data_IF_469551805967
#
_entry.id   IF_469551805967
#
_cell.length_a   1.000
_cell.length_b   1.000
_cell.length_c   1.000
_cell.angle_alpha   90.00
_cell.angle_beta   90.00
_cell.angle_gamma   90.00
#
_symmetry.space_group_name_H-M   'P 1'
#
loop_
_entity.id
_entity.type
_entity.pdbx_description
1 polymer ?
#
# COMPACT_ATOMS: atom_id res chain seq x y z
N UNK A 1 3.44 24.14 -7.35
CA UNK A 1 4.16 24.73 -8.85
C UNK A 1 4.00 23.52 -9.60
N UNK A 2 3.84 23.57 -10.89
CA UNK A 2 3.43 22.66 -11.37
C UNK A 2 5.11 21.30 -11.94
N UNK A 3 5.13 20.32 -11.88
CA UNK A 3 5.84 19.67 -12.57
C UNK A 3 6.91 19.43 -13.76
N UNK A 4 7.77 19.47 -13.65
CA UNK A 4 8.58 19.22 -14.88
C UNK A 4 9.11 18.08 -14.94
N UNK A 5 7.97 17.42 -16.10
CA UNK A 5 8.76 15.62 -16.48
C UNK A 5 9.59 15.84 -17.85
N UNK A 6 10.25 16.85 -18.29
CA UNK A 6 11.01 16.70 -19.48
C UNK A 6 12.45 15.81 -19.42
N UNK A 7 12.77 15.84 -18.24
CA UNK A 7 13.77 14.68 -17.32
C UNK A 7 13.05 13.53 -17.36
N UNK A 8 11.79 13.00 -17.71
CA UNK A 8 11.51 11.49 -17.15
C UNK A 8 11.90 10.47 -18.48
N UNK A 9 12.14 9.40 -18.21
CA UNK A 9 12.40 8.26 -18.85
C UNK A 9 11.10 7.40 -19.48
N UNK A 10 10.97 7.35 -20.69
CA UNK A 10 9.95 6.67 -21.22
C UNK A 10 10.84 5.00 -22.01
N UNK A 11 10.33 4.22 -21.00
CA UNK A 11 11.26 2.73 -21.55
C UNK A 11 12.59 2.92 -22.19
N UNK A 12 13.52 4.28 -21.05
CA UNK A 12 14.66 4.17 -20.86
C UNK A 12 14.79 5.15 -22.29
N UNK A 13 13.99 5.74 -22.73
CA UNK A 13 14.71 7.02 -23.87
C UNK A 13 14.67 8.46 -22.77
N UNK A 14 15.10 9.23 -23.36
CA UNK A 14 14.49 10.12 -22.26
C UNK A 14 13.36 11.28 -22.93
N UNK A 15 12.43 11.70 -22.68
CA UNK A 15 11.19 12.21 -22.88
C UNK A 15 11.12 13.20 -23.70
N UNK A 16 12.65 14.25 -23.60
CA UNK A 16 12.71 15.41 -24.89
C UNK A 16 12.89 14.62 -26.26
N UNK A 17 13.52 13.82 -26.30
CA UNK A 17 13.80 12.77 -27.86
C UNK A 17 12.63 12.49 -28.65
N UNK A 18 11.46 12.32 -27.49
CA UNK A 18 10.58 11.89 -28.72
C UNK A 18 9.14 13.28 -28.94
N UNK A 19 8.88 13.31 -29.87
CA UNK A 19 8.10 14.76 -30.03
C UNK A 19 6.44 14.64 -30.17
N UNK A 20 6.29 14.23 -29.19
CA UNK A 20 4.46 13.67 -29.10
C UNK A 20 3.62 14.86 -27.57
N UNK A 21 3.12 15.83 -28.30
CA UNK A 21 3.15 16.85 -27.62
C UNK A 21 1.81 17.26 -28.32
N UNK A 22 0.67 17.84 -27.63
CA UNK A 22 -0.76 18.42 -28.13
C UNK A 22 0.11 19.93 -28.86
N UNK A 23 -0.88 20.43 -30.61
CA UNK A 23 -0.88 21.62 -30.85
C UNK A 23 -2.31 21.75 -30.77
N UNK A 24 -2.53 23.18 -30.79
CA UNK A 24 -3.68 23.95 -30.68
C UNK A 24 -4.06 24.37 -31.66
N UNK A 25 -4.99 24.64 -32.86
CA UNK A 25 -5.55 25.60 -33.37
C UNK A 25 -6.34 26.72 -33.04
N UNK A 26 -5.53 27.85 -33.00
CA UNK A 26 -5.95 28.81 -32.52
C UNK A 26 -7.55 29.61 -32.83
N UNK A 27 -7.71 29.03 -34.12
CA UNK A 27 -9.05 29.40 -34.61
C UNK A 27 -9.70 28.41 -34.43
N UNK A 28 -10.19 27.05 -34.11
CA UNK A 28 -11.04 26.53 -33.96
C UNK A 28 -11.17 26.57 -32.64
N UNK A 29 -10.26 26.87 -31.40
CA UNK A 29 -10.24 27.01 -30.12
C UNK A 29 -11.45 28.00 -29.46
N UNK A 30 -12.16 27.28 -28.81
CA UNK A 30 -13.38 27.78 -28.35
C UNK A 30 -13.05 28.69 -26.66
N UNK A 31 -11.81 28.32 -26.13
CA UNK A 31 -11.40 28.80 -24.87
C UNK A 31 -12.18 28.18 -23.44
N UNK A 32 -12.92 26.80 -23.89
CA UNK A 32 -14.05 25.98 -23.19
C UNK A 32 -13.30 25.69 -21.56
N UNK A 33 -11.99 25.63 -21.56
CA UNK A 33 -10.84 25.23 -20.10
C UNK A 33 -11.26 23.71 -19.99
N UNK A 34 -11.29 23.03 -21.11
CA UNK A 34 -11.43 21.71 -20.33
C UNK A 34 -9.96 20.82 -20.27
N UNK A 35 -9.26 20.94 -21.76
CA UNK A 35 -7.62 20.24 -21.67
C UNK A 35 -6.66 20.82 -20.33
N UNK A 36 -7.55 22.24 -20.06
CA UNK A 36 -6.53 22.57 -19.11
C UNK A 36 -6.83 21.67 -17.85
N UNK A 37 -8.21 21.90 -17.10
CA UNK A 37 -8.13 21.03 -16.13
C UNK A 37 -8.88 19.60 -16.49
N UNK A 38 -8.79 18.88 -17.36
CA UNK A 38 -8.74 17.45 -17.47
C UNK A 38 -7.24 16.49 -17.82
N UNK A 39 -6.15 17.58 -17.71
CA UNK A 39 -4.50 17.18 -18.06
C UNK A 39 -4.00 16.96 -16.64
N UNK A 40 -3.87 16.03 -16.06
CA UNK A 40 -3.61 15.20 -15.16
C UNK A 40 -2.14 15.69 -14.66
N UNK A 41 -1.05 15.77 -16.12
CA UNK A 41 -0.21 15.97 -16.09
C UNK A 41 0.40 17.61 -16.60
N UNK A 42 -0.77 18.67 -16.29
CA UNK A 42 -0.35 19.72 -16.70
C UNK A 42 0.34 20.78 -17.67
N UNK A 43 0.00 19.79 -18.89
CA UNK A 43 0.38 20.37 -20.13
C UNK A 43 0.44 21.26 -20.54
N UNK A 44 -0.94 22.14 -20.29
CA UNK A 44 -1.80 23.24 -20.95
C UNK A 44 -1.61 24.40 -19.87
N UNK A 45 -1.56 25.67 -19.85
CA UNK A 45 -1.94 26.88 -19.25
C UNK A 45 -2.92 27.74 -19.70
N UNK A 46 -3.82 28.11 -18.94
CA UNK A 46 -4.72 29.22 -19.35
C UNK A 46 -3.98 30.17 -19.51
N UNK A 47 -4.38 31.22 -21.02
CA UNK A 47 -4.14 32.31 -21.16
C UNK A 47 -5.59 33.44 -20.95
N UNK A 48 -5.32 34.29 -19.98
CA UNK A 48 -6.48 35.36 -19.46
C UNK A 48 -6.67 36.15 -20.58
N UNK A 49 -5.68 36.37 -21.21
CA UNK A 49 -5.49 37.72 -22.79
C UNK A 49 -6.30 37.57 -23.27
N UNK A 50 -5.73 36.31 -24.06
CA UNK A 50 -6.56 35.61 -24.89
C UNK A 50 -7.46 35.06 -24.70
N UNK A 51 -7.85 34.15 -23.52
CA UNK A 51 -9.03 33.21 -23.14
C UNK A 51 -8.94 32.37 -23.67
N UNK A 52 -7.94 31.59 -23.84
CA UNK A 52 -7.31 30.29 -24.46
C UNK A 52 -6.81 29.83 -24.37
N UNK A 53 -6.44 28.21 -23.90
CA UNK A 53 -5.49 27.11 -23.29
C UNK A 53 -4.19 27.86 -24.37
N UNK A 54 -3.14 27.42 -23.50
CA UNK A 54 -1.86 26.91 -24.30
C UNK A 54 -1.23 26.12 -24.10
N UNK A 55 -0.08 25.86 -24.87
CA UNK A 55 0.69 24.17 -24.73
C UNK A 55 2.09 25.06 -24.02
N UNK A 56 2.90 24.69 -22.32
CA UNK A 56 3.23 25.35 -21.82
C UNK A 56 4.11 24.69 -21.76
N UNK A 57 3.49 23.31 -21.37
CA UNK A 57 4.62 22.38 -20.91
C UNK A 57 4.37 21.02 -21.53
N UNK A 58 4.76 21.11 -22.90
CA UNK A 58 5.00 20.21 -23.96
C UNK A 58 5.89 18.74 -23.97
N UNK A 59 6.33 18.54 -23.15
CA UNK A 59 7.19 17.05 -22.74
C UNK A 59 6.64 16.55 -21.68
N UNK A 60 5.62 17.86 -20.84
CA UNK A 60 5.07 16.64 -20.01
C UNK A 60 3.90 15.64 -20.68
N UNK A 61 3.27 15.63 -21.08
CA UNK A 61 2.50 15.03 -22.22
C UNK A 61 2.76 13.55 -22.17
N UNK A 62 1.93 12.51 -21.93
CA UNK A 62 2.34 10.97 -21.88
C UNK A 62 2.62 10.62 -23.76
N UNK A 63 3.59 10.17 -23.61
CA UNK A 63 4.32 9.67 -25.33
C UNK A 63 2.85 8.63 -24.97
N UNK A 64 2.21 8.82 -26.37
CA UNK A 64 0.63 7.62 -26.90
C UNK A 64 -0.42 8.70 -26.48
N UNK A 65 -0.65 9.58 -25.38
CA UNK A 65 -1.74 9.68 -24.58
C UNK A 65 -2.51 10.71 -26.03
N UNK A 66 -3.67 10.88 -26.02
CA UNK A 66 -4.51 11.86 -27.00
C UNK A 66 -5.57 11.86 -26.15
N UNK A 67 -6.33 11.94 -24.97
CA UNK A 67 -7.72 11.84 -24.15
C UNK A 67 -7.54 13.67 -24.47
N UNK A 68 -6.89 14.46 -24.06
CA UNK A 68 -7.75 15.95 -24.62
C UNK A 68 -7.88 16.25 -26.10
N UNK A 69 -7.13 15.84 -26.94
CA UNK A 69 -7.98 15.60 -28.12
C UNK A 69 -9.12 15.27 -28.40
N UNK A 70 -9.78 14.14 -28.06
CA UNK A 70 -10.81 12.89 -27.66
C UNK A 70 -11.67 13.63 -26.77
N UNK A 71 -11.39 15.18 -25.67
CA UNK A 71 -12.65 15.43 -25.08
C UNK A 71 -12.77 17.30 -25.89
N UNK A 72 -12.03 17.18 -26.38
CA UNK A 72 -11.97 18.66 -27.17
C UNK A 72 -13.23 18.80 -28.33
N UNK A 73 -14.28 19.51 -27.72
CA UNK A 73 -15.76 19.65 -28.53
C UNK A 73 -15.28 20.69 -29.75
N UNK A 74 -14.56 21.32 -30.17
CA UNK A 74 -14.36 22.27 -30.60
C UNK A 74 -13.35 21.09 -32.42
N UNK A 75 -12.47 20.50 -31.69
CA UNK A 75 -11.21 19.55 -32.33
C UNK A 75 -10.35 20.33 -32.64
N UNK A 76 -9.91 21.41 -31.80
CA UNK A 76 -8.66 22.50 -32.16
C UNK A 76 -7.68 21.65 -31.52
N UNK A 77 -7.42 20.30 -30.69
CA UNK A 77 -6.12 19.92 -30.63
C UNK A 77 -5.78 18.58 -31.35
N UNK A 78 -4.14 18.87 -32.05
CA UNK A 78 -4.23 18.13 -32.61
C UNK A 78 -2.35 17.56 -32.17
N UNK A 79 -2.18 16.05 -32.54
CA UNK A 79 -1.45 15.04 -32.07
C UNK A 79 -0.74 14.38 -33.28
N UNK A 80 0.96 14.45 -33.11
CA UNK A 80 1.79 13.93 -34.52
C UNK A 80 1.30 12.42 -34.54
N UNK A 81 1.18 11.84 -35.74
CA UNK A 81 0.58 10.84 -36.09
C UNK A 81 0.93 9.54 -35.16
N UNK A 82 0.23 8.45 -35.19
CA UNK A 82 1.24 7.57 -34.76
C UNK A 82 2.13 6.85 -35.11
N UNK A 83 2.33 6.38 -35.96
CA UNK A 83 3.47 6.25 -37.14
C UNK A 83 4.40 6.37 -36.56
N UNK A 84 4.59 7.51 -36.07
CA UNK A 84 6.01 8.19 -35.44
C UNK A 84 6.51 7.11 -34.24
N UNK A 85 5.54 7.03 -33.60
CA UNK A 85 5.49 5.81 -31.98
C UNK A 85 6.02 5.07 -32.60
N UNK A 86 5.65 4.37 -33.40
CA UNK A 86 5.73 2.91 -33.93
C UNK A 86 7.19 3.06 -34.51
N UNK A 87 7.37 3.68 -34.71
CA UNK A 87 8.66 3.80 -35.61
C UNK A 87 10.04 4.23 -34.62
N UNK A 88 10.34 4.92 -33.42
CA UNK A 88 10.67 5.04 -32.21
C UNK A 88 10.51 3.91 -31.42
N UNK A 89 9.54 3.10 -31.17
CA UNK A 89 9.15 1.23 -30.45
C UNK A 89 10.22 0.74 -31.27
N UNK A 90 10.36 0.51 -32.28
CA UNK A 90 10.80 -0.35 -33.30
C UNK A 90 12.86 -0.11 -33.27
N UNK A 91 13.30 1.26 -33.76
CA UNK A 91 13.71 1.88 -33.57
C UNK A 91 14.91 1.35 -32.28
N UNK A 92 14.29 2.13 -30.99
CA UNK A 92 15.08 1.22 -29.76
C UNK A 92 14.59 0.34 -28.69
N UNK A 93 14.00 -0.40 -30.33
CA UNK A 93 13.46 -2.00 -29.01
C UNK A 93 12.45 -1.99 -28.16
N UNK A 94 12.08 -1.19 -27.80
CA UNK A 94 11.33 -1.05 -27.10
C UNK A 94 10.25 -1.71 -26.42
N UNK A 95 9.70 -2.82 -26.95
CA UNK A 95 9.19 -4.17 -26.69
C UNK A 95 9.80 -5.25 -25.95
N UNK A 96 11.31 -4.85 -26.31
CA UNK A 96 12.10 -5.88 -25.57
C UNK A 96 11.98 -5.79 -24.21
N UNK A 97 12.50 -4.41 -24.06
CA UNK A 97 12.48 -3.50 -22.76
C UNK A 97 11.42 -3.59 -21.69
N UNK A 98 10.12 -3.75 -22.38
CA UNK A 98 8.48 -3.59 -21.72
C UNK A 98 8.28 -5.24 -21.28
N UNK A 99 8.92 -6.15 -22.05
CA UNK A 99 8.89 -7.55 -21.70
C UNK A 99 9.83 -7.66 -20.34
N UNK A 100 10.66 -7.37 -20.64
CA UNK A 100 11.52 -7.40 -19.33
C UNK A 100 11.16 -6.63 -17.81
N UNK A 101 10.80 -5.60 -18.44
CA UNK A 101 9.84 -4.87 -17.24
C UNK A 101 8.87 -5.54 -16.71
N UNK A 102 7.86 -6.36 -18.01
CA UNK A 102 6.65 -6.66 -17.11
C UNK A 102 6.95 -8.30 -16.37
N UNK A 103 8.30 -9.04 -17.22
CA UNK A 103 8.58 -9.97 -16.01
C UNK A 103 8.94 -9.62 -14.40
N UNK A 104 9.69 -8.63 -14.28
CA UNK A 104 9.98 -8.44 -12.89
C UNK A 104 9.15 -7.86 -12.20
N UNK A 105 8.02 -7.51 -13.11
CA UNK A 105 6.87 -6.67 -12.28
C UNK A 105 5.66 -7.99 -11.83
N UNK A 106 5.79 -9.27 -12.66
CA UNK A 106 4.97 -10.04 -12.26
C UNK A 106 5.86 -10.46 -11.23
N UNK A 107 6.83 -11.07 -11.53
CA UNK A 107 7.84 -11.67 -10.85
C UNK A 107 7.60 -11.28 -8.96
N UNK A 108 7.80 -9.48 -8.85
CA UNK A 108 7.53 -9.30 -8.06
C UNK A 108 5.76 -8.96 -7.25
N UNK A 109 4.89 -9.26 -7.90
CA UNK A 109 3.70 -9.37 -7.43
C UNK A 109 3.28 -10.40 -7.11
N UNK A 110 3.84 -11.70 -7.62
CA UNK A 110 4.07 -13.18 -7.26
C UNK A 110 4.15 -13.38 -5.92
N UNK A 111 5.58 -12.88 -5.27
CA UNK A 111 6.36 -12.68 -4.26
C UNK A 111 5.62 -11.95 -3.55
N UNK A 112 4.99 -11.00 -3.54
CA UNK A 112 3.92 -10.33 -2.72
C UNK A 112 2.33 -10.75 -2.39
N UNK A 113 1.86 -11.76 -3.19
CA UNK A 113 0.70 -12.74 -3.24
C UNK A 113 1.11 -14.20 -2.23
N UNK A 114 2.70 -14.24 -2.09
CA UNK A 114 3.00 -15.39 -1.90
C UNK A 114 2.97 -15.42 -0.38
N UNK A 115 3.76 -13.91 -0.18
CA UNK A 115 3.52 -13.66 1.25
C UNK A 115 2.49 -13.40 1.88
N UNK A 116 1.60 -12.77 1.32
CA UNK A 116 -0.03 -12.12 2.14
C UNK A 116 -0.71 -13.99 2.40
N UNK A 117 -0.44 -14.55 1.57
CA UNK A 117 -1.24 -16.07 1.70
C UNK A 117 -0.10 -16.56 2.83
N UNK A 118 1.18 -16.63 3.08
CA UNK A 118 1.50 -16.88 4.14
C UNK A 118 1.53 -16.45 5.60
N UNK A 119 1.27 -14.89 5.52
CA UNK A 119 0.86 -14.29 6.84
C UNK A 119 -0.57 -14.44 6.96
N UNK A 120 -1.51 -14.34 5.82
CA UNK A 120 -2.79 -15.28 5.88
C UNK A 120 -2.72 -16.48 7.06
N UNK A 121 -1.99 -17.49 6.51
CA UNK A 121 -2.43 -18.82 7.14
C UNK A 121 -1.66 -18.06 8.46
N UNK A 122 -0.62 -17.79 8.95
CA UNK A 122 0.28 -17.87 10.23
C UNK A 122 -1.32 -16.65 10.98
N UNK A 123 -1.22 -15.93 10.60
CA UNK A 123 -2.52 -15.43 11.55
C UNK A 123 -3.94 -16.33 12.36
N UNK A 124 -4.18 -17.37 11.38
CA UNK A 124 -4.67 -18.70 11.64
C UNK A 124 -4.22 -19.04 12.40
N UNK A 125 -3.07 -19.53 13.28
CA UNK A 125 -2.56 -20.50 13.90
C UNK A 125 -2.64 -19.47 15.42
N UNK A 126 -3.28 -20.09 16.44
CA UNK A 126 -3.00 -18.98 17.70
C UNK A 126 -2.19 -19.78 18.31
N UNK A 127 -0.81 -18.41 18.19
CA UNK A 127 0.20 -18.96 18.92
C UNK A 127 0.24 -18.03 19.87
N UNK A 128 -1.10 -17.45 20.91
CA UNK A 128 -1.04 -16.59 21.90
C UNK A 128 -2.37 -16.66 22.22
N UNK A 129 -2.61 -16.98 23.64
CA UNK A 129 -4.39 -16.72 24.38
C UNK A 129 -3.59 -15.65 25.41
N UNK A 130 -4.98 -14.70 25.45
CA UNK A 130 -4.95 -13.99 26.46
C UNK A 130 -6.08 -14.13 27.19
N UNK A 131 -5.16 -14.33 28.24
CA UNK A 131 -6.69 -14.80 29.76
C UNK A 131 -6.63 -13.35 31.06
N UNK A 132 -8.04 -13.35 31.29
CA UNK A 132 -8.67 -12.49 32.40
C UNK A 132 -9.23 -13.07 33.46
N UNK A 133 -8.64 -13.03 34.55
CA UNK A 133 -9.39 -14.34 35.51
C UNK A 133 -9.61 -13.41 37.04
N UNK A 134 -10.95 -13.37 37.67
CA UNK A 134 -11.12 -13.12 38.86
C UNK A 134 -11.33 -13.97 39.72
N UNK A 135 -10.88 -13.30 40.93
CA UNK A 135 -10.68 -14.79 42.14
C UNK A 135 -9.63 -14.41 42.91
N UNK A 136 -9.77 -15.20 44.20
CA UNK A 136 -8.60 -15.03 45.32
C UNK A 136 -7.18 -15.33 44.59
N UNK A 137 -6.19 -14.48 43.80
CA UNK A 137 -5.77 -14.91 43.17
C UNK A 137 -4.65 -14.79 44.01
N UNK A 138 -4.18 -13.88 45.29
CA UNK A 138 -3.11 -13.82 46.16
C UNK A 138 -3.01 -14.75 46.98
N UNK A 139 -3.71 -15.53 47.16
CA UNK A 139 -3.00 -16.84 48.09
C UNK A 139 -2.08 -17.25 47.99
N UNK A 140 -1.68 -18.44 48.59
CA UNK A 140 -0.60 -18.73 48.85
C UNK A 140 -0.49 -19.88 47.49
N UNK A 141 0.12 -20.14 46.62
CA UNK A 141 0.99 -20.77 45.58
C UNK A 141 0.16 -20.85 44.17
N UNK A 142 -0.51 -19.48 43.88
CA UNK A 142 -1.03 -19.40 42.68
C UNK A 142 0.09 -19.86 41.52
N UNK A 143 1.50 -19.02 41.22
CA UNK A 143 2.26 -18.82 40.67
C UNK A 143 2.74 -20.53 40.64
N UNK A 144 3.21 -21.63 41.93
CA UNK A 144 3.61 -22.72 41.48
C UNK A 144 3.16 -23.89 41.13
N UNK A 145 1.45 -23.39 40.81
CA UNK A 145 0.21 -24.55 40.13
C UNK A 145 0.15 -24.02 38.67
N UNK A 146 0.16 -23.03 38.58
CA UNK A 146 0.49 -22.06 37.29
C UNK A 146 1.44 -23.00 36.44
N UNK A 147 3.05 -22.74 36.88
CA UNK A 147 3.95 -23.13 36.22
C UNK A 147 3.92 -25.03 36.57
N UNK A 148 3.32 -25.40 37.32
CA UNK A 148 3.44 -26.69 37.27
C UNK A 148 1.97 -27.07 36.04
N UNK A 149 1.50 -26.72 35.60
CA UNK A 149 0.16 -26.70 34.98
C UNK A 149 1.01 -26.72 33.19
N UNK A 150 2.00 -26.04 33.21
CA UNK A 150 2.82 -25.90 32.19
C UNK A 150 3.85 -26.57 32.23
N UNK A 151 4.80 -27.39 32.86
CA UNK A 151 5.97 -27.44 32.97
C UNK A 151 6.72 -28.50 31.84
N UNK A 152 5.32 -29.51 31.32
CA UNK A 152 5.53 -30.10 30.39
C UNK A 152 5.15 -30.13 28.91
N UNK A 153 4.72 -28.78 28.77
CA UNK A 153 3.81 -28.15 27.81
C UNK A 153 5.08 -27.56 26.95
N UNK A 154 4.66 -27.26 25.34
CA UNK A 154 5.77 -26.31 24.51
C UNK A 154 4.97 -24.67 24.78
N UNK A 155 4.42 -24.37 25.72
CA UNK A 155 4.01 -23.21 26.28
C UNK A 155 4.62 -22.59 27.71
N UNK A 156 4.60 -21.24 27.41
CA UNK A 156 4.82 -20.49 28.49
C UNK A 156 4.31 -19.23 28.97
N UNK A 157 4.57 -18.62 30.25
CA UNK A 157 3.28 -17.80 30.24
C UNK A 157 4.13 -16.37 30.52
N UNK A 158 3.91 -15.35 29.36
CA UNK A 158 4.48 -13.67 29.80
C UNK A 158 2.93 -13.06 29.85
N UNK A 159 4.07 -11.61 30.36
CA UNK A 159 2.95 -10.46 30.96
C UNK A 159 2.42 -11.07 32.09
N UNK A 160 2.43 -12.02 33.11
CA UNK A 160 1.20 -11.62 33.84
C UNK A 160 1.41 -10.88 35.23
N UNK A 161 0.22 -10.02 34.84
CA UNK A 161 0.01 -8.81 35.82
C UNK A 161 -1.25 -9.14 37.08
N UNK A 162 -0.88 -8.60 38.09
CA UNK A 162 -2.06 -9.10 39.42
C UNK A 162 -2.06 -7.93 40.11
N UNK A 163 -3.73 -7.44 39.81
CA UNK A 163 -4.44 -6.35 39.88
C UNK A 163 -4.72 -6.41 41.64
N UNK A 164 -4.36 -6.37 42.88
CA UNK A 164 -4.91 -6.52 44.25
C UNK A 164 -5.50 -5.07 44.69
N UNK A 165 -6.92 -4.95 45.28
CA UNK A 165 -7.36 -4.17 46.16
C UNK A 165 -5.88 -3.91 47.22
N UNK A 166 -6.53 -4.29 48.43
CA UNK A 166 -5.18 -4.45 49.56
C UNK A 166 -4.90 -6.05 49.97
N UNK A 167 -3.84 -6.07 50.48
CA UNK A 167 -2.86 -6.94 50.57
C UNK A 167 -3.76 -7.60 51.71
N UNK A 168 -4.12 -6.61 52.83
CA UNK A 168 -4.79 -6.90 53.65
C UNK A 168 -6.09 -7.42 53.95
N UNK A 169 -7.01 -6.69 52.81
CA UNK A 169 -8.09 -7.42 52.43
C UNK A 169 -8.20 -8.54 52.19
N UNK A 170 -7.08 -8.76 51.18
CA UNK A 170 -7.22 -9.71 50.03
C UNK A 170 -6.94 -11.08 51.39
N UNK A 171 -6.13 -11.15 52.14
CA UNK A 171 -5.79 -11.89 53.27
C UNK A 171 -7.14 -12.40 54.28
N UNK A 172 -7.18 -11.33 55.12
CA UNK A 172 -8.18 -11.57 56.05
C UNK A 172 -9.76 -11.51 55.44
N UNK A 173 -10.45 -10.66 54.74
CA UNK A 173 -11.75 -10.54 53.91
C UNK A 173 -11.77 -11.08 52.76
N UNK A 174 -10.86 -11.76 52.39
CA UNK A 174 -10.67 -12.71 50.86
C UNK A 174 -11.15 -11.78 49.88
N UNK A 175 -10.78 -10.16 50.14
CA UNK A 175 -11.35 -9.85 48.92
C UNK A 175 -10.45 -10.42 47.09
N UNK A 176 -11.86 -10.26 46.36
CA UNK A 176 -10.88 -10.87 45.04
C UNK A 176 -9.80 -10.02 44.39
N UNK A 177 -9.00 -10.30 43.53
CA UNK A 177 -7.93 -10.00 42.67
C UNK A 177 -7.79 -10.17 41.29
N UNK A 178 -7.32 -9.06 40.44
CA UNK A 178 -7.63 -9.71 38.96
C UNK A 178 -6.02 -9.83 38.18
N UNK A 179 -6.27 -10.37 37.50
CA UNK A 179 -5.01 -10.65 37.37
C UNK A 179 -4.99 -11.82 35.04
N UNK A 180 -4.24 -10.44 34.71
CA UNK A 180 -4.29 -10.70 33.31
C UNK A 180 -2.69 -11.48 33.00
N UNK A 181 -2.56 -12.55 32.22
CA UNK A 181 -2.04 -13.39 31.51
C UNK A 181 -1.77 -13.54 30.11
N UNK A 182 -0.69 -13.41 29.22
CA UNK A 182 -0.66 -14.25 28.10
C UNK A 182 -0.30 -15.42 27.97
N UNK A 183 -0.66 -16.58 27.54
CA UNK A 183 0.00 -18.13 27.55
C UNK A 183 0.24 -17.76 25.75
N UNK A 184 1.52 -18.25 26.01
CA UNK A 184 2.40 -18.27 23.93
C UNK A 184 2.94 -19.51 24.02
N UNK A 185 3.24 -19.87 22.49
CA UNK A 185 3.81 -21.19 21.78
C UNK A 185 5.49 -20.95 22.23
N UNK A 186 6.17 -21.56 22.73
CA UNK A 186 7.69 -21.37 22.39
C UNK A 186 8.16 -21.95 21.12
N UNK A 187 7.68 -23.10 20.52
CA UNK A 187 7.58 -23.77 19.02
C UNK A 187 7.05 -22.93 18.06
N UNK A 188 5.78 -22.44 18.08
CA UNK A 188 5.30 -21.96 17.07
C UNK A 188 3.80 -22.91 17.00
N UNK A 189 4.24 -23.97 17.72
CA UNK A 189 2.32 -25.05 17.29
C UNK A 189 0.87 -24.21 17.50
N UNK A 190 -0.12 -24.41 17.22
CA UNK A 190 -1.42 -24.47 17.31
C UNK A 190 -1.73 -24.30 19.24
N UNK A 191 -1.80 -22.77 19.57
CA UNK A 191 -2.29 -23.48 21.80
C UNK A 191 -3.17 -23.61 22.22
N UNK A 192 -4.55 -23.59 20.92
CA UNK A 192 -5.33 -24.11 21.49
C UNK A 192 -5.73 -25.51 22.66
N UNK A 193 -4.97 -26.34 21.93
CA UNK A 193 -5.06 -27.48 23.22
C UNK A 193 -4.46 -27.33 24.86
N UNK A 194 -3.53 -26.10 24.75
CA UNK A 194 -2.83 -26.16 26.08
C UNK A 194 -4.00 -24.91 26.82
N UNK A 195 -4.18 -24.09 25.90
CA UNK A 195 -5.19 -22.76 26.58
C UNK A 195 -6.48 -23.73 27.32
N UNK A 196 -7.09 -24.46 26.82
CA UNK A 196 -8.10 -25.41 27.81
C UNK A 196 -7.83 -26.02 29.02
N UNK A 197 -6.55 -25.46 29.36
CA UNK A 197 -6.21 -26.49 31.27
C UNK A 197 -6.39 -25.26 31.81
N UNK A 198 -7.02 -23.73 31.75
CA UNK A 198 -6.66 -22.36 32.40
C UNK A 198 -8.36 -22.16 32.34
#
# INVERSE_FOLDING_TARGET
>A
MAKDLSKQQWHGITRTEIPWYPTINMEKCIGCELCYVSCGREVFEYDDSIRKAIVERPFNCMVGCSTCRTICPSGAIGFPPREMIQRIEKEHKILKVVRETARKKKTKKAFEEARTEAEKLLSKVQTAVEFEVTGHLAERQLMSKIYQAIETDPCDLIYITIETPTLRSCWNEKAPSYAKFRLVSIEYPEITPYAEKF
#
